data_IF_847463528408
#
_entry.id   IF_847463528408
#
_cell.length_a   1.000
_cell.length_b   1.000
_cell.length_c   1.000
_cell.angle_alpha   90.00
_cell.angle_beta   90.00
_cell.angle_gamma   90.00
#
_symmetry.space_group_name_H-M   'P 1'
#
loop_
_entity.id
_entity.type
_entity.pdbx_description
1 polymer ?
#
# COMPACT_ATOMS: atom_id res chain seq x y z
N UNK A 1 62.17 1.67 -13.75
CA UNK A 1 61.33 1.23 -14.86
C UNK A 1 60.46 0.54 -14.08
N UNK A 2 59.26 1.04 -14.42
CA UNK A 2 57.83 1.20 -13.45
C UNK A 2 56.87 -0.21 -13.42
N UNK A 3 56.52 -1.25 -12.22
CA UNK A 3 55.59 -1.87 -12.24
C UNK A 3 54.51 -1.08 -12.25
N UNK A 4 54.01 -1.14 -13.45
CA UNK A 4 51.93 -1.00 -13.14
C UNK A 4 51.21 -1.71 -12.42
N UNK A 5 50.78 -1.32 -11.40
CA UNK A 5 49.78 -1.73 -10.35
C UNK A 5 48.32 -1.63 -11.21
N UNK A 6 47.59 -3.23 -10.76
CA UNK A 6 46.27 -2.81 -11.73
C UNK A 6 45.13 -2.29 -10.52
N UNK A 7 45.01 -1.35 -10.29
CA UNK A 7 43.65 -1.12 -9.19
C UNK A 7 42.56 -1.80 -10.35
N UNK A 8 42.08 -2.77 -10.13
CA UNK A 8 40.61 -3.24 -10.24
C UNK A 8 39.50 -2.16 -9.36
N UNK A 9 39.06 -1.14 -9.89
CA UNK A 9 38.17 -0.38 -9.79
C UNK A 9 36.78 -0.99 -8.73
N UNK A 10 36.85 -0.48 -7.38
CA UNK A 10 35.88 -0.75 -6.57
C UNK A 10 34.77 -0.07 -6.57
N UNK A 11 34.49 0.32 -8.16
CA UNK A 11 33.23 0.83 -8.73
C UNK A 11 32.03 0.58 -9.38
N UNK A 12 32.54 -1.34 -9.46
CA UNK A 12 31.41 -2.09 -9.32
C UNK A 12 30.42 -2.61 -8.62
N UNK A 13 30.85 -2.40 -7.41
CA UNK A 13 30.26 -2.95 -6.34
C UNK A 13 28.84 -2.33 -5.36
N UNK A 14 29.31 -0.76 -5.56
CA UNK A 14 28.53 0.49 -5.03
C UNK A 14 27.47 0.45 -5.80
N UNK A 15 27.17 0.40 -6.66
CA UNK A 15 26.21 0.86 -7.53
C UNK A 15 25.11 -0.35 -7.94
N UNK A 16 24.98 -1.83 -7.51
CA UNK A 16 24.21 -2.28 -6.99
C UNK A 16 23.50 -2.32 -6.05
N UNK A 17 24.28 -2.78 -5.15
CA UNK A 17 23.54 -2.46 -3.36
C UNK A 17 22.87 -0.87 -3.28
N UNK A 18 23.01 0.14 -3.48
CA UNK A 18 22.03 1.67 -3.58
C UNK A 18 20.53 1.26 -4.48
N UNK A 19 20.65 0.69 -5.35
CA UNK A 19 19.12 0.28 -6.24
C UNK A 19 18.28 -0.52 -5.30
N UNK A 20 18.24 -1.39 -4.72
CA UNK A 20 17.48 -2.62 -3.80
C UNK A 20 17.24 -1.79 -2.87
N UNK A 21 17.86 -0.86 -2.15
CA UNK A 21 17.93 -0.15 -0.84
C UNK A 21 16.45 0.84 -1.29
N UNK A 22 16.45 1.45 -2.52
CA UNK A 22 15.70 2.38 -3.12
C UNK A 22 14.88 1.92 -3.00
N UNK A 23 14.28 0.34 -3.32
CA UNK A 23 12.90 -0.09 -3.71
C UNK A 23 12.18 -0.60 -2.66
N UNK A 24 12.54 0.08 -1.17
CA UNK A 24 11.75 -0.03 -0.04
C UNK A 24 10.81 1.15 -0.60
N UNK A 25 9.70 0.59 -1.53
CA UNK A 25 8.64 1.49 -1.65
C UNK A 25 8.24 2.03 -0.42
N UNK A 26 8.61 3.75 -0.19
CA UNK A 26 7.85 4.82 0.11
C UNK A 26 6.64 5.22 0.21
N UNK A 27 5.96 4.05 1.52
CA UNK A 27 4.54 4.50 1.09
C UNK A 27 4.16 5.88 1.53
N UNK A 28 2.93 6.23 0.92
CA UNK A 28 2.39 7.37 0.94
C UNK A 28 2.30 7.24 2.72
N UNK A 29 2.84 8.57 3.71
CA UNK A 29 2.19 8.24 5.32
C UNK A 29 1.01 8.12 5.16
N UNK A 30 0.04 7.19 5.98
CA UNK A 30 -1.50 7.80 6.56
C UNK A 30 -1.45 8.81 6.59
N UNK A 31 -2.51 9.69 6.77
CA UNK A 31 -3.16 10.94 7.00
C UNK A 31 -3.05 10.94 8.65
N UNK A 32 -2.76 12.06 9.66
CA UNK A 32 -2.99 12.27 10.68
C UNK A 32 -4.45 12.85 10.82
N UNK A 33 -5.23 12.44 12.18
CA UNK A 33 -6.22 13.54 12.28
C UNK A 33 -6.37 13.86 13.77
N UNK A 34 -6.51 14.59 14.22
CA UNK A 34 -7.21 15.14 15.97
C UNK A 34 -8.44 14.25 15.92
N UNK A 35 -9.26 13.83 15.32
CA UNK A 35 -10.02 12.58 15.75
C UNK A 35 -10.37 11.83 14.07
N UNK A 36 -9.95 10.49 14.55
CA UNK A 36 -10.03 9.67 13.51
C UNK A 36 -11.35 8.93 13.90
N UNK A 37 -12.81 9.63 14.31
CA UNK A 37 -14.07 8.61 14.13
C UNK A 37 -14.55 9.52 12.75
N UNK A 38 -14.45 10.99 12.23
CA UNK A 38 -14.52 11.10 10.78
C UNK A 38 -13.61 10.51 9.81
N UNK A 39 -14.49 10.55 8.68
CA UNK A 39 -13.82 10.53 7.31
C UNK A 39 -12.34 11.34 7.40
N UNK A 40 -10.98 10.78 6.94
CA UNK A 40 -10.39 11.30 6.82
C UNK A 40 -10.03 12.34 5.02
N UNK A 41 -9.43 12.96 4.37
CA UNK A 41 -9.11 14.32 3.90
C UNK A 41 -9.07 13.55 2.49
N UNK A 42 -8.69 12.30 2.31
CA UNK A 42 -8.67 11.94 1.00
C UNK A 42 -10.07 11.13 0.49
N UNK A 43 -10.67 11.51 -0.60
CA UNK A 43 -11.50 11.00 -1.88
C UNK A 43 -11.13 9.37 -1.98
N UNK A 44 -12.75 9.29 -2.04
CA UNK A 44 -12.34 7.39 -1.72
C UNK A 44 -13.16 7.12 -3.38
N UNK A 45 -12.92 6.11 -3.28
CA UNK A 45 -13.72 5.05 -4.35
C UNK A 45 -13.98 3.68 -4.15
N UNK A 46 -15.20 2.81 -3.94
CA UNK A 46 -15.33 1.48 -4.42
C UNK A 46 -15.36 0.51 -5.18
N UNK A 47 -14.77 -0.10 -5.11
CA UNK A 47 -14.80 -1.01 -7.03
C UNK A 47 -14.82 -2.55 -5.97
N UNK A 48 -16.18 -3.47 -6.69
CA UNK A 48 -16.14 -4.83 -6.40
C UNK A 48 -15.38 -5.70 -7.75
N UNK A 49 -15.04 -6.60 -6.85
CA UNK A 49 -14.19 -7.52 -7.71
C UNK A 49 -14.37 -8.80 -7.35
N UNK A 50 -14.73 -9.80 -8.34
CA UNK A 50 -14.73 -11.24 -8.29
C UNK A 50 -13.72 -12.45 -9.03
N UNK A 51 -13.12 -13.01 -8.73
CA UNK A 51 -12.08 -13.50 -8.87
C UNK A 51 -12.69 -14.78 -8.50
N UNK A 52 -11.54 -16.02 -9.27
CA UNK A 52 -11.42 -17.25 -9.24
C UNK A 52 -11.09 -18.13 -7.46
N UNK A 53 -11.21 -17.10 -7.02
CA UNK A 53 -10.53 -17.90 -5.53
C UNK A 53 -11.14 -16.56 -4.67
N UNK A 54 -11.95 -15.60 -4.88
CA UNK A 54 -12.28 -14.33 -3.87
C UNK A 54 -13.25 -13.73 -4.64
N UNK A 55 -14.43 -12.80 -3.96
CA UNK A 55 -14.64 -12.15 -4.03
C UNK A 55 -14.72 -10.88 -3.09
N UNK A 56 -15.45 -9.49 -3.37
CA UNK A 56 -15.77 -8.59 -2.40
C UNK A 56 -15.53 -7.32 -3.20
N UNK A 57 -14.84 -6.10 -2.11
CA UNK A 57 -15.20 -4.79 -2.55
C UNK A 57 -13.21 -4.58 -1.97
N UNK A 58 -13.19 -3.54 -2.98
CA UNK A 58 -11.79 -2.57 -2.94
C UNK A 58 -12.23 -1.34 -2.47
N UNK A 59 -11.73 -0.15 -1.44
CA UNK A 59 -11.86 1.01 -1.36
C UNK A 59 -10.55 1.18 -1.29
N UNK A 60 -10.44 2.28 -2.02
CA UNK A 60 -9.01 2.95 -2.01
C UNK A 60 -9.03 4.32 -2.66
N UNK A 61 -7.62 5.50 -2.56
CA UNK A 61 -7.96 7.04 -2.45
C UNK A 61 -7.61 7.08 -4.05
N UNK A 62 -8.83 8.39 -4.36
CA UNK A 62 -8.74 8.67 -6.05
C UNK A 62 -7.62 9.78 -5.85
N UNK A 63 -7.52 10.31 -5.26
CA UNK A 63 -6.35 11.71 -4.75
C UNK A 63 -5.44 11.22 -4.25
N UNK A 64 -4.18 12.21 -3.70
CA UNK A 64 -3.24 11.98 -3.06
C UNK A 64 -2.29 10.99 -4.07
N UNK A 65 -0.74 11.28 -3.59
CA UNK A 65 0.31 10.40 -4.24
C UNK A 65 0.45 9.29 -3.58
N UNK A 66 0.74 7.50 -4.22
CA UNK A 66 1.16 6.47 -3.89
C UNK A 66 2.43 6.30 -3.72
N UNK A 67 2.88 5.24 -3.47
CA UNK A 67 2.25 4.24 -2.97
C UNK A 67 1.36 3.88 -1.80
N UNK A 68 0.16 3.46 -1.73
CA UNK A 68 -0.75 3.49 -0.15
C UNK A 68 -0.56 1.61 0.39
N UNK A 69 -0.14 1.59 1.53
CA UNK A 69 -0.53 0.69 2.00
C UNK A 69 -1.65 0.12 2.53
N UNK A 70 -1.73 -1.52 2.09
CA UNK A 70 -3.06 -2.44 2.19
C UNK A 70 -3.35 -2.52 3.34
N UNK A 71 -4.57 -2.81 3.59
CA UNK A 71 -5.38 -3.66 4.70
C UNK A 71 -6.83 -4.43 4.09
N UNK A 72 -6.07 -5.65 4.88
CA UNK A 72 -7.68 -6.84 4.15
C UNK A 72 -8.42 -6.78 5.30
N UNK A 73 -9.65 -7.14 4.86
CA UNK A 73 -10.58 -6.54 6.28
C UNK A 73 -11.37 -8.36 5.52
N UNK A 74 -11.52 -8.99 6.82
CA UNK A 74 -11.80 -10.14 6.36
C UNK A 74 -13.01 -10.48 7.85
N UNK A 75 -14.36 -11.20 7.65
CA UNK A 75 -15.12 -11.30 8.30
C UNK A 75 -15.24 -12.34 9.09
N UNK A 76 -16.31 -12.12 10.06
CA UNK A 76 -16.52 -13.84 10.69
C UNK A 76 -17.03 -14.56 10.14
N UNK A 77 -17.34 -15.95 10.75
CA UNK A 77 -17.50 -17.04 9.61
C UNK A 77 -19.53 -17.66 9.43
N UNK A 78 -20.08 -16.22 9.89
CA UNK A 78 -21.78 -17.08 9.93
C UNK A 78 -22.88 -15.95 9.28
N UNK A 79 -22.04 -14.73 9.41
CA UNK A 79 -23.29 -13.60 8.31
C UNK A 79 -22.60 -12.49 7.89
N UNK A 80 -21.42 -12.03 7.84
CA UNK A 80 -20.66 -11.15 8.00
C UNK A 80 -19.98 -11.41 5.95
N UNK A 81 -20.23 -9.97 5.35
CA UNK A 81 -19.92 -10.39 3.90
C UNK A 81 -19.32 -8.43 3.63
N UNK A 82 -19.07 -8.40 2.42
CA UNK A 82 -18.02 -7.74 1.61
C UNK A 82 -18.84 -5.92 2.52
N UNK A 83 -19.54 -6.08 2.13
CA UNK A 83 -20.97 -4.83 2.08
C UNK A 83 -21.07 -3.89 3.34
N UNK A 84 -20.72 -5.40 4.29
CA UNK A 84 -20.98 -4.92 6.11
C UNK A 84 -19.71 -4.32 6.15
N UNK A 85 -18.50 -4.10 5.83
CA UNK A 85 -16.74 -3.91 5.96
C UNK A 85 -16.57 -2.69 5.19
N UNK A 86 -17.46 -2.98 4.02
CA UNK A 86 -16.58 -1.52 3.08
C UNK A 86 -16.80 -0.32 3.91
N UNK A 87 -17.76 0.24 4.58
CA UNK A 87 -17.94 1.29 5.19
C UNK A 87 -16.61 1.96 6.21
N UNK A 88 -15.89 0.89 6.74
CA UNK A 88 -15.06 1.04 7.53
C UNK A 88 -13.28 0.86 6.52
N UNK A 89 -13.38 0.28 5.27
CA UNK A 89 -12.53 -0.03 4.09
C UNK A 89 -12.78 1.78 3.89
N UNK A 90 -13.79 1.92 3.45
CA UNK A 90 -14.01 3.79 2.61
C UNK A 90 -12.75 4.68 4.03
N UNK A 91 -13.83 3.90 5.25
CA UNK A 91 -13.00 5.41 6.33
C UNK A 91 -11.35 4.88 6.39
N UNK A 92 -10.61 3.59 6.47
CA UNK A 92 -9.43 3.61 6.04
C UNK A 92 -8.80 4.14 4.91
N UNK A 93 -9.23 4.33 3.75
CA UNK A 93 -8.76 4.77 2.53
C UNK A 93 -8.90 6.41 2.29
N UNK A 94 -9.54 6.90 2.89
CA UNK A 94 -9.91 8.07 3.31
C UNK A 94 -8.48 9.24 3.93
N UNK A 95 -8.08 7.89 4.96
CA UNK A 95 -6.64 8.12 5.76
C UNK A 95 -5.46 7.83 4.76
N UNK A 96 -5.97 7.12 3.49
CA UNK A 96 -4.44 7.27 2.68
C UNK A 96 -4.06 5.13 2.76
N UNK A 97 -5.45 4.53 3.09
CA UNK A 97 -5.26 3.21 2.96
C UNK A 97 -5.54 2.33 1.52
N UNK A 98 -5.34 1.43 1.33
CA UNK A 98 -6.27 0.30 0.21
C UNK A 98 -7.09 -0.44 1.18
N UNK A 99 -7.95 -0.63 1.49
CA UNK A 99 -8.45 -1.68 1.81
C UNK A 99 -9.67 -2.80 1.26
N UNK A 100 -8.99 -3.43 1.60
CA UNK A 100 -9.73 -4.88 0.62
C UNK A 100 -10.88 -5.86 1.53
N UNK A 101 -11.98 -5.51 1.50
CA UNK A 101 -12.57 -6.91 2.04
C UNK A 101 -13.47 -7.88 1.66
N UNK A 102 -12.97 -8.68 1.63
CA UNK A 102 -13.20 -10.13 1.35
C UNK A 102 -14.49 -10.81 1.60
N UNK A 103 -15.30 -11.54 0.87
CA UNK A 103 -16.24 -12.33 0.94
C UNK A 103 -15.65 -13.68 1.82
#
# INVERSE_FOLDING_TARGET
>A
MALRSFKLDLAVFRIGGLALAASVATFASPVRAADYSQPGPLTTTVQSFNTSGANGKVAYPTNGSGPFPTLVLGHGALFANADQQIGWGEHFASYGFVAVAVN
#
